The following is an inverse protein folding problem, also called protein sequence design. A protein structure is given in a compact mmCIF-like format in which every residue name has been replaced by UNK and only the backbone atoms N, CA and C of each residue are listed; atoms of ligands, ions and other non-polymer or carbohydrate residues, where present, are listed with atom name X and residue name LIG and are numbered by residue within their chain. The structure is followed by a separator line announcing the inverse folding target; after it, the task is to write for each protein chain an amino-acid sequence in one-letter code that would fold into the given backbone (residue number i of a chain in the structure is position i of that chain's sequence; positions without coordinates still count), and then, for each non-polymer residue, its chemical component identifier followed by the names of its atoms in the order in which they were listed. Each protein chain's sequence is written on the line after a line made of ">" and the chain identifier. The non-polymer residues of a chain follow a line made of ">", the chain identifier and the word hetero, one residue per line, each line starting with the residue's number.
data_IF_511877118830
#
_entry.id   IF_511877118830
#
_cell.length_a   1.000
_cell.length_b   1.000
_cell.length_c   1.000
_cell.angle_alpha   90.00
_cell.angle_beta   90.00
_cell.angle_gamma   90.00
#
_symmetry.space_group_name_H-M   'P 1'
#
loop_
_entity.id
_entity.type
_entity.pdbx_description
1 polymer ?
#
# COMPACT_ATOMS: atom_id res chain seq x y z
N UNK A 1 21.14 28.63 16.92
CA UNK A 1 19.60 28.04 16.89
C UNK A 1 19.44 27.51 15.97
N UNK A 2 19.29 26.16 15.79
CA UNK A 2 18.66 25.98 14.47
C UNK A 2 17.06 26.01 14.70
N UNK A 3 16.88 26.66 13.38
CA UNK A 3 15.00 26.78 12.79
C UNK A 3 14.29 25.87 13.32
N UNK A 4 13.59 25.75 14.12
CA UNK A 4 12.52 24.66 14.06
C UNK A 4 12.15 23.73 12.69
N UNK A 5 11.60 25.07 11.83
CA UNK A 5 11.31 25.02 10.50
C UNK A 5 12.11 23.98 9.43
N UNK A 6 13.52 24.31 9.97
CA UNK A 6 14.34 23.02 9.23
C UNK A 6 14.37 22.14 9.59
N UNK A 7 14.53 21.73 11.30
CA UNK A 7 14.47 20.48 11.55
C UNK A 7 13.13 19.93 11.13
N UNK A 8 11.85 20.30 11.56
CA UNK A 8 10.56 19.99 11.20
C UNK A 8 10.64 19.50 9.34
N UNK A 9 11.12 20.08 8.63
CA UNK A 9 11.32 19.98 7.43
C UNK A 9 12.35 18.03 7.04
N UNK A 10 13.43 18.33 8.02
CA UNK A 10 14.32 17.05 7.60
C UNK A 10 13.45 16.21 7.82
N UNK A 11 12.72 15.93 9.65
CA UNK A 11 12.08 15.16 9.81
C UNK A 11 10.94 14.49 8.96
N UNK A 12 10.29 15.27 8.09
CA UNK A 12 9.66 15.10 7.07
C UNK A 12 10.42 14.36 6.15
N UNK A 13 11.08 15.08 5.69
CA UNK A 13 12.34 14.39 4.66
C UNK A 13 12.86 12.89 4.73
N UNK A 14 12.99 12.82 6.13
CA UNK A 14 13.27 11.49 6.23
C UNK A 14 12.16 10.41 6.72
N UNK A 15 11.38 10.83 7.19
CA UNK A 15 9.96 10.61 7.03
C UNK A 15 9.42 9.60 5.52
N UNK A 16 9.20 10.79 4.67
CA UNK A 16 9.07 10.26 3.59
C UNK A 16 10.18 9.28 2.59
N UNK A 17 11.74 9.78 2.94
CA UNK A 17 12.59 8.48 2.22
C UNK A 17 11.94 7.26 3.19
N UNK A 18 11.93 6.88 4.23
CA UNK A 18 11.54 5.57 4.62
C UNK A 18 9.92 5.00 4.13
N UNK A 19 8.97 6.17 3.94
CA UNK A 19 8.27 5.80 3.46
C UNK A 19 8.31 5.22 1.43
N UNK A 20 9.17 5.63 1.24
CA UNK A 20 9.13 5.35 -0.29
C UNK A 20 10.55 3.93 -0.38
N UNK A 21 11.02 3.57 0.53
CA UNK A 21 11.70 2.45 1.07
C UNK A 21 11.06 1.42 1.15
N UNK A 22 9.98 1.79 2.22
CA UNK A 22 8.96 0.78 2.58
C UNK A 22 7.89 -0.11 1.80
N UNK A 23 7.37 1.20 0.35
CA UNK A 23 6.88 0.46 -0.41
C UNK A 23 7.17 0.14 -1.78
N UNK A 24 8.66 0.38 -1.64
CA UNK A 24 9.74 -0.99 -2.39
C UNK A 24 9.91 -1.70 -2.31
N UNK A 25 10.05 -2.57 -0.88
CA UNK A 25 10.03 -3.63 -0.09
C UNK A 25 8.73 -4.12 -0.25
N UNK A 26 7.30 -3.71 0.08
CA UNK A 26 6.41 -4.13 -0.24
C UNK A 26 5.92 -4.51 -2.16
N UNK A 27 6.40 -3.49 -2.82
CA UNK A 27 6.27 -3.83 -3.91
C UNK A 27 7.13 -5.24 -4.69
N UNK A 28 8.42 -5.12 -3.96
CA UNK A 28 9.18 -6.77 -4.09
C UNK A 28 8.55 -7.83 -3.84
N UNK A 29 7.75 -7.47 -2.31
CA UNK A 29 7.08 -8.96 -1.30
C UNK A 29 6.23 -9.26 -2.36
N UNK A 30 5.05 -8.04 -3.09
CA UNK A 30 3.87 -8.60 -3.76
C UNK A 30 4.37 -8.84 -5.28
N UNK A 31 5.16 -8.73 -6.08
CA UNK A 31 5.71 -9.08 -7.17
C UNK A 31 6.24 -10.41 -6.55
N UNK A 32 7.14 -11.24 -5.29
CA UNK A 32 7.14 -12.54 -5.49
C UNK A 32 5.89 -13.09 -5.03
N UNK A 33 4.94 -12.71 -3.95
CA UNK A 33 3.55 -13.19 -4.00
C UNK A 33 2.22 -13.38 -4.87
N UNK A 34 2.89 -12.19 -6.29
CA UNK A 34 2.30 -12.59 -7.69
C UNK A 34 2.79 -13.78 -8.27
N UNK A 35 3.73 -14.15 -7.91
CA UNK A 35 3.91 -15.42 -8.51
C UNK A 35 3.48 -16.74 -7.80
N UNK A 36 3.32 -16.37 -6.61
CA UNK A 36 2.71 -17.59 -5.87
C UNK A 36 0.88 -17.68 -6.29
N UNK A 37 0.36 -16.49 -6.78
CA UNK A 37 -1.04 -16.56 -7.16
C UNK A 37 -2.15 -16.34 -6.28
N UNK A 38 -1.59 -16.32 -4.61
CA UNK A 38 -2.37 -16.09 -3.38
C UNK A 38 -2.61 -14.54 -3.30
N UNK A 39 -3.87 -14.29 -3.42
CA UNK A 39 -4.10 -13.16 -3.52
C UNK A 39 -4.79 -12.84 -2.25
N UNK A 40 -4.83 -13.23 -1.15
CA UNK A 40 -5.06 -13.27 -0.05
C UNK A 40 -3.83 -13.03 1.17
N UNK A 41 -2.50 -13.72 0.78
CA UNK A 41 -1.09 -13.47 1.46
C UNK A 41 -0.62 -12.47 0.78
N UNK A 42 -0.76 -11.65 -0.22
CA UNK A 42 -0.83 -10.54 -1.32
C UNK A 42 -1.33 -9.03 0.10
N UNK A 43 -2.60 -9.37 0.33
CA UNK A 43 -3.30 -8.30 1.38
C UNK A 43 -3.21 -8.33 2.48
N UNK A 44 -2.48 -9.47 3.25
CA UNK A 44 -2.22 -9.56 4.49
C UNK A 44 -1.13 -9.64 4.38
N UNK A 45 -0.01 -9.44 3.65
CA UNK A 45 1.40 -8.44 3.60
C UNK A 45 0.91 -6.92 3.50
N UNK A 46 -0.16 -6.58 2.65
CA UNK A 46 -0.02 -5.38 2.39
C UNK A 46 -0.42 -4.82 3.73
N UNK A 47 -1.18 -5.30 4.52
CA UNK A 47 -1.67 -4.36 5.80
C UNK A 47 -0.86 -4.62 7.16
N UNK A 48 -0.03 -5.64 6.71
CA UNK A 48 1.16 -5.82 7.80
C UNK A 48 2.18 -4.84 8.01
N UNK A 49 2.42 -3.98 6.18
CA UNK A 49 3.20 -3.02 6.25
C UNK A 49 2.47 -1.49 6.19
N UNK A 50 1.53 -1.00 5.63
CA UNK A 50 0.66 -0.56 5.57
C UNK A 50 -0.45 0.43 6.86
N UNK A 51 -0.69 -1.19 6.96
CA UNK A 51 -2.02 -1.19 7.97
C UNK A 51 -3.40 -0.80 6.85
N UNK A 52 -4.57 -1.49 7.92
CA UNK A 52 -5.46 -2.35 6.96
C UNK A 52 -6.59 -0.80 6.78
N UNK A 53 -6.10 0.53 7.02
CA UNK A 53 -6.93 1.54 6.48
C UNK A 53 -5.93 2.13 5.41
N UNK A 54 -4.82 2.44 5.34
CA UNK A 54 -4.06 2.86 3.91
C UNK A 54 -4.35 1.25 3.18
N UNK A 55 -3.88 0.29 3.07
CA UNK A 55 -4.21 -0.14 2.47
C UNK A 55 -5.56 -0.77 1.50
N UNK A 56 -6.97 -0.79 2.43
CA UNK A 56 -7.93 -0.42 1.64
C UNK A 56 -8.06 0.73 0.47
N UNK A 57 -7.60 1.81 1.27
CA UNK A 57 -7.74 3.63 1.01
C UNK A 57 -6.73 3.27 -0.76
N UNK A 58 -5.87 2.18 -0.62
CA UNK A 58 -4.99 2.25 -1.72
C UNK A 58 -5.62 1.38 -3.17
N UNK A 59 -6.31 0.49 -2.34
CA UNK A 59 -6.95 -0.38 -3.15
C UNK A 59 -8.08 -0.12 -3.79
N UNK A 60 -8.94 0.65 -3.05
CA UNK A 60 -10.29 1.56 -3.68
C UNK A 60 -9.58 3.10 -4.67
N UNK A 61 -8.22 3.33 -4.63
CA UNK A 61 -7.85 4.19 -5.55
C UNK A 61 -7.42 3.28 -6.76
N UNK A 62 -7.24 2.25 -6.48
CA UNK A 62 -6.24 1.30 -7.72
C UNK A 62 -8.16 0.56 -8.50
N UNK A 63 -9.14 0.04 -7.63
CA UNK A 63 -10.31 -0.34 -8.61
C UNK A 63 -10.66 1.06 -9.18
N UNK A 64 -10.53 2.01 -8.88
CA UNK A 64 -11.41 3.44 -9.63
C UNK A 64 -10.60 3.76 -10.63
N UNK A 65 -9.35 4.07 -10.63
CA UNK A 65 -8.25 4.17 -11.80
C UNK A 65 -8.67 2.95 -12.68
N UNK A 66 -8.85 1.82 -12.80
CA UNK A 66 -8.87 0.73 -13.29
C UNK A 66 -10.32 0.25 -13.80
N UNK A 67 -11.40 1.35 -13.44
CA UNK A 67 -12.64 0.76 -13.82
C UNK A 67 -13.23 -0.11 -13.55
N UNK A 68 -12.71 -1.05 -12.50
CA UNK A 68 -13.04 -2.11 -11.11
C UNK A 68 -14.74 -2.30 -11.29
N UNK A 69 -15.52 -1.48 -11.10
CA UNK A 69 -16.89 -1.20 -10.25
C UNK A 69 -17.08 -1.78 -8.96
N UNK A 70 -15.58 -2.10 -8.19
CA UNK A 70 -15.72 -2.36 -6.70
C UNK A 70 -15.19 -1.23 -5.73
N UNK A 71 -16.17 -1.35 -4.64
CA UNK A 71 -16.09 -0.51 -3.37
C UNK A 71 -15.54 -1.41 -2.63
N UNK A 72 -14.56 -1.13 -1.97
CA UNK A 72 -13.45 -1.67 -1.10
C UNK A 72 -13.95 -0.75 0.16
N UNK A 73 -14.76 -1.32 0.94
CA UNK A 73 -15.41 -2.16 1.95
C UNK A 73 -14.95 -2.65 3.30
N UNK A 74 -14.79 -3.78 2.60
CA UNK A 74 -14.71 -5.40 3.60
C UNK A 74 -13.62 -5.76 2.67
N UNK A 75 -12.95 -6.87 3.44
CA UNK A 75 -11.48 -7.34 3.00
C UNK A 75 -11.39 -8.21 1.79
N UNK A 76 -12.70 -8.71 1.49
CA UNK A 76 -13.18 -9.51 0.65
C UNK A 76 -13.12 -8.59 -0.18
N UNK A 77 -13.85 -7.56 -0.44
CA UNK A 77 -13.51 -6.60 -1.52
C UNK A 77 -12.16 -6.36 -2.28
N UNK A 78 -11.20 -6.69 -1.17
CA UNK A 78 -9.85 -5.92 -1.27
C UNK A 78 -9.49 -6.90 -2.24
N UNK A 79 -9.49 -8.22 -1.41
CA UNK A 79 -9.09 -9.22 -2.13
C UNK A 79 -9.49 -9.74 -3.41
N UNK A 80 -10.63 -8.88 -3.54
CA UNK A 80 -11.23 -9.80 -5.38
C UNK A 80 -10.38 -8.46 -6.45
N UNK A 81 -10.20 -7.04 -5.66
CA UNK A 81 -9.39 -5.81 -6.76
C UNK A 81 -8.01 -6.69 -6.31
N UNK A 82 -7.56 -6.94 -5.78
CA UNK A 82 -6.44 -7.77 -6.19
C UNK A 82 -6.12 -8.99 -7.04
N UNK A 83 -7.04 -9.96 -6.73
CA UNK A 83 -7.49 -11.26 -8.16
C UNK A 83 -7.45 -10.59 -9.40
N UNK A 84 -8.12 -9.44 -9.52
CA UNK A 84 -8.58 -8.51 -10.86
C UNK A 84 -7.28 -8.32 -11.45
N UNK A 85 -6.01 -8.12 -10.49
CA UNK A 85 -5.09 -7.75 -11.14
C UNK A 85 -3.75 -8.15 -10.84
N UNK A 86 -3.97 -9.58 -11.00
CA UNK A 86 -3.01 -10.81 -11.35
C UNK A 86 -3.26 -10.89 -12.89
#
# INVERSE_FOLDING_TARGET
>A
MVDMTEELMEILKRKYQFLGTMLESVDLTIRELKRSGDSEEVYNTMITFLGEFPTKRMLQIIAEEKNLGIKVKTREDAINVIKLLQ
#
